data_IF_174766604182
#
_entry.id   IF_174766604182
#
_cell.length_a   1.000
_cell.length_b   1.000
_cell.length_c   1.000
_cell.angle_alpha   90.00
_cell.angle_beta   90.00
_cell.angle_gamma   90.00
#
_symmetry.space_group_name_H-M   'P 1'
#
loop_
_entity.id
_entity.type
_entity.pdbx_description
1 polymer ?
#
# COMPACT_ATOMS: atom_id res chain seq x y z
N UNK A 1 -30.07 -29.22 -33.04
CA UNK A 1 -29.03 -30.22 -31.89
C UNK A 1 -27.69 -29.22 -32.37
N UNK A 2 -27.25 -29.59 -30.86
CA UNK A 2 -25.32 -29.42 -30.83
C UNK A 2 -24.86 -27.61 -30.99
N UNK A 3 -25.48 -27.55 -29.80
CA UNK A 3 -24.31 -26.45 -29.02
C UNK A 3 -22.80 -26.07 -29.76
N UNK A 4 -22.40 -25.00 -30.01
CA UNK A 4 -20.42 -25.32 -29.93
C UNK A 4 -20.48 -23.83 -29.24
N UNK A 5 -20.03 -24.35 -27.95
CA UNK A 5 -19.73 -23.22 -26.85
C UNK A 5 -18.09 -22.78 -27.22
N UNK A 6 -18.15 -21.52 -28.34
CA UNK A 6 -16.72 -20.64 -28.72
C UNK A 6 -16.19 -20.48 -27.27
N UNK A 7 -15.05 -20.81 -26.73
CA UNK A 7 -14.34 -20.46 -25.73
C UNK A 7 -13.70 -18.95 -25.96
N UNK A 8 -14.33 -17.88 -24.84
CA UNK A 8 -14.00 -16.42 -25.08
C UNK A 8 -12.81 -16.48 -24.17
N UNK A 9 -11.71 -16.59 -24.98
CA UNK A 9 -10.05 -16.19 -24.66
C UNK A 9 -10.02 -15.02 -23.25
N UNK A 10 -9.79 -14.89 -22.23
CA UNK A 10 -8.74 -13.89 -21.12
C UNK A 10 -8.58 -12.87 -21.48
N UNK A 11 -8.68 -12.29 -22.58
CA UNK A 11 -8.40 -11.06 -23.04
C UNK A 11 -9.81 -10.45 -23.32
N UNK A 12 -11.17 -11.09 -23.35
CA UNK A 12 -11.94 -10.23 -23.54
C UNK A 12 -12.71 -10.20 -22.08
N UNK A 13 -12.34 -10.70 -20.75
CA UNK A 13 -12.42 -10.20 -19.46
C UNK A 13 -11.19 -9.09 -19.45
N UNK A 14 -10.59 -8.50 -19.69
CA UNK A 14 -9.69 -7.72 -19.46
C UNK A 14 -9.98 -6.31 -19.79
N UNK A 15 -10.46 -6.20 -21.30
CA UNK A 15 -11.55 -5.30 -21.35
C UNK A 15 -12.63 -4.59 -20.98
N UNK A 16 -12.89 -5.75 -20.40
CA UNK A 16 -14.51 -5.39 -19.64
C UNK A 16 -14.38 -4.80 -18.07
N UNK A 17 -13.35 -5.13 -17.38
CA UNK A 17 -12.57 -4.32 -16.23
C UNK A 17 -11.57 -2.93 -16.26
N UNK A 18 -11.94 -2.31 -17.40
CA UNK A 18 -11.42 -1.09 -17.72
C UNK A 18 -11.81 0.37 -17.98
N UNK A 19 -13.45 -0.22 -17.55
CA UNK A 19 -14.28 1.03 -18.17
C UNK A 19 -15.13 1.78 -17.09
N UNK A 20 -14.69 0.52 -15.65
CA UNK A 20 -15.01 1.62 -14.45
C UNK A 20 -13.80 3.20 -13.98
N UNK A 21 -14.24 4.03 -14.17
CA UNK A 21 -14.18 5.10 -13.95
C UNK A 21 -14.28 4.97 -12.42
N UNK A 22 -13.00 4.57 -11.45
CA UNK A 22 -13.07 4.90 -10.55
C UNK A 22 -12.21 6.29 -9.99
N UNK A 23 -11.82 7.01 -9.58
CA UNK A 23 -10.82 8.34 -9.13
C UNK A 23 -10.55 7.84 -7.87
N UNK A 24 -9.56 6.47 -8.34
CA UNK A 24 -8.47 5.80 -7.44
C UNK A 24 -6.89 6.13 -7.89
N UNK A 25 -6.28 6.78 -6.95
CA UNK A 25 -4.90 7.51 -7.08
C UNK A 25 -4.16 6.36 -7.52
N UNK A 26 -2.78 7.06 -8.65
CA UNK A 26 -2.38 5.99 -9.24
C UNK A 26 -0.85 5.47 -8.51
N UNK A 27 -0.93 5.32 -7.01
CA UNK A 27 -0.25 4.21 -6.21
C UNK A 27 -0.89 2.70 -6.05
N UNK A 28 -2.32 2.73 -6.08
CA UNK A 28 -3.16 1.74 -5.46
C UNK A 28 -2.80 0.64 -6.71
N UNK A 29 -2.50 1.31 -7.85
CA UNK A 29 -2.65 0.33 -9.06
C UNK A 29 -1.43 -0.29 -9.24
N UNK A 30 -0.46 0.20 -9.02
CA UNK A 30 1.24 -0.47 -9.13
C UNK A 30 1.06 -1.25 -8.12
N UNK A 31 0.66 -1.39 -6.56
CA UNK A 31 0.56 -2.33 -5.57
C UNK A 31 -0.79 -3.91 -6.08
N UNK A 32 -1.78 -2.98 -6.65
CA UNK A 32 -2.72 -4.88 -7.54
C UNK A 32 -1.97 -5.11 -8.72
N UNK A 33 -1.44 -4.15 -9.50
CA UNK A 33 -0.91 -5.00 -10.34
C UNK A 33 0.27 -5.57 -9.89
N UNK A 34 1.02 -4.98 -8.96
CA UNK A 34 2.49 -5.76 -8.95
C UNK A 34 2.04 -7.97 -8.38
N UNK A 35 1.08 -7.59 -7.32
CA UNK A 35 0.22 -8.73 -6.53
C UNK A 35 -0.20 -9.76 -7.96
N UNK A 36 -0.90 -8.89 -8.95
CA UNK A 36 -1.49 -9.51 -9.96
C UNK A 36 -0.13 -10.27 -10.66
N UNK A 37 0.93 -9.18 -11.43
CA UNK A 37 1.75 -9.69 -11.95
C UNK A 37 2.31 -10.89 -11.33
N UNK A 38 2.85 -10.90 -9.70
CA UNK A 38 3.00 -12.37 -9.24
C UNK A 38 2.04 -13.19 -9.27
N UNK A 39 0.83 -12.95 -9.56
CA UNK A 39 -0.49 -14.73 -9.62
C UNK A 39 0.10 -15.34 -10.91
N UNK A 40 0.10 -14.30 -12.27
CA UNK A 40 0.39 -14.33 -13.51
C UNK A 40 1.61 -15.50 -13.63
N UNK A 41 2.93 -14.94 -12.96
CA UNK A 41 4.15 -15.53 -13.38
C UNK A 41 4.31 -17.05 -12.36
N UNK A 42 3.47 -17.06 -11.13
CA UNK A 42 3.05 -18.41 -10.40
C UNK A 42 2.04 -19.17 -11.02
N UNK A 43 1.25 -18.87 -12.51
CA UNK A 43 0.07 -19.59 -13.20
C UNK A 43 1.59 -20.35 -14.53
N UNK A 44 2.48 -19.26 -14.62
CA UNK A 44 3.37 -19.43 -15.87
C UNK A 44 4.24 -20.53 -15.12
N UNK A 45 4.94 -20.99 -13.63
CA UNK A 45 5.52 -21.67 -13.47
C UNK A 45 5.00 -22.87 -12.98
N UNK A 46 4.11 -22.95 -12.47
CA UNK A 46 2.93 -24.45 -12.14
C UNK A 46 2.41 -24.73 -13.85
N UNK A 47 2.56 -24.37 -14.75
CA UNK A 47 2.11 -24.22 -15.82
C UNK A 47 3.19 -25.21 -16.43
N UNK A 48 4.24 -24.75 -16.66
CA UNK A 48 5.88 -25.20 -16.81
C UNK A 48 6.06 -26.63 -16.17
N UNK A 49 5.95 -27.76 -16.51
CA UNK A 49 5.82 -29.23 -16.04
C UNK A 49 7.44 -29.26 -16.56
N UNK A 50 8.53 -30.68 -15.57
CA UNK A 50 8.62 -30.48 -14.59
C UNK A 50 10.06 -30.86 -14.35
N UNK A 51 10.90 -30.30 -13.01
CA UNK A 51 11.75 -31.48 -13.01
C UNK A 51 12.21 -30.77 -11.54
N UNK A 52 11.26 -29.60 -10.90
CA UNK A 52 11.74 -29.34 -9.53
C UNK A 52 10.60 -30.39 -8.65
N UNK A 53 11.59 -31.16 -7.81
CA UNK A 53 11.18 -31.98 -7.28
C UNK A 53 10.25 -31.65 -5.76
N UNK A 54 9.09 -32.21 -6.35
CA UNK A 54 7.72 -31.27 -4.64
C UNK A 54 8.52 -30.58 -3.43
N UNK A 55 10.10 -31.22 -3.10
CA UNK A 55 10.27 -30.83 -2.12
C UNK A 55 10.61 -29.14 -2.11
N UNK A 56 11.36 -28.87 -3.14
CA UNK A 56 12.32 -27.65 -3.55
C UNK A 56 11.02 -26.69 -3.98
N UNK A 57 9.82 -27.11 -4.86
CA UNK A 57 8.50 -26.25 -5.27
C UNK A 57 7.87 -25.85 -3.95
N UNK A 58 7.69 -26.93 -3.05
CA UNK A 58 7.36 -26.30 -1.87
C UNK A 58 8.10 -25.33 -0.84
N UNK A 59 8.91 -25.51 -0.80
CA UNK A 59 10.55 -24.43 -0.21
C UNK A 59 10.19 -23.26 -1.10
N UNK A 60 10.45 -23.41 -2.19
CA UNK A 60 10.60 -22.25 -3.26
C UNK A 60 8.93 -20.92 -2.27
N UNK A 61 7.62 -21.81 -2.85
CA UNK A 61 6.27 -21.37 -2.54
C UNK A 61 6.08 -20.57 -0.93
N UNK A 62 7.05 -21.16 -0.03
CA UNK A 62 7.41 -21.00 1.31
C UNK A 62 7.75 -19.54 1.70
N UNK A 63 9.43 -19.53 0.99
CA UNK A 63 10.09 -18.31 0.72
C UNK A 63 9.42 -17.21 0.08
N UNK A 64 8.85 -17.27 -1.02
CA UNK A 64 8.07 -16.25 -1.25
C UNK A 64 6.72 -16.32 -0.49
N UNK A 65 6.51 -16.43 0.03
CA UNK A 65 5.21 -15.83 1.14
C UNK A 65 5.74 -15.17 2.09
N UNK A 66 6.96 -14.96 2.36
CA UNK A 66 7.27 -14.07 3.71
C UNK A 66 7.64 -12.46 2.92
N UNK A 67 7.96 -12.16 2.07
CA UNK A 67 7.54 -11.02 1.56
C UNK A 67 6.40 -10.51 1.45
N UNK A 68 5.32 -9.95 2.48
CA UNK A 68 4.16 -9.18 2.70
C UNK A 68 4.81 -7.47 3.07
N UNK A 69 4.96 -6.99 1.97
CA UNK A 69 4.75 -5.22 2.40
C UNK A 69 3.84 -4.98 3.51
N UNK A 70 3.11 -4.91 4.31
CA UNK A 70 2.10 -3.98 5.11
C UNK A 70 2.07 -2.63 4.76
N UNK A 71 1.17 -1.94 4.18
CA UNK A 71 1.12 -0.44 4.29
C UNK A 71 0.44 -0.17 5.25
N UNK A 72 0.67 0.78 6.43
CA UNK A 72 -0.30 1.65 7.37
C UNK A 72 -1.20 2.82 7.00
N UNK A 73 -2.58 3.01 7.18
CA UNK A 73 -3.14 3.70 6.59
C UNK A 73 -3.60 4.32 8.33
N UNK A 74 -3.39 6.02 8.52
CA UNK A 74 -4.18 6.29 9.51
C UNK A 74 -4.89 7.91 8.90
N UNK A 75 -5.78 7.95 9.71
CA UNK A 75 -6.68 9.22 9.74
C UNK A 75 -6.45 10.68 10.27
N UNK A 76 -5.64 10.90 9.62
CA UNK A 76 -5.41 12.39 9.64
C UNK A 76 -6.20 13.83 9.68
N UNK A 77 -6.75 13.87 10.15
CA UNK A 77 -8.17 15.20 9.80
C UNK A 77 -7.70 16.47 9.24
N UNK A 78 -6.40 16.83 9.89
CA UNK A 78 -5.54 18.36 9.95
C UNK A 78 -4.62 17.89 8.45
N UNK A 79 -5.00 19.01 7.63
CA UNK A 79 -4.56 19.13 6.08
C UNK A 79 -2.99 19.85 6.60
N UNK A 80 -2.53 20.08 7.13
CA UNK A 80 -1.09 20.71 7.54
C UNK A 80 -0.31 19.80 8.24
N UNK A 81 -0.88 18.81 9.20
CA UNK A 81 -0.04 17.61 9.69
C UNK A 81 0.36 16.69 8.45
N UNK A 82 -1.24 16.74 7.40
CA UNK A 82 -1.07 15.46 6.64
C UNK A 82 0.18 15.94 5.47
N UNK A 83 -0.21 17.23 5.02
CA UNK A 83 1.41 17.72 4.27
C UNK A 83 2.92 17.08 4.71
N UNK A 84 2.70 18.11 6.09
CA UNK A 84 3.92 17.60 6.17
C UNK A 84 4.24 16.24 6.88
N UNK A 85 3.74 15.30 6.73
CA UNK A 85 3.75 13.87 6.66
C UNK A 85 4.01 13.18 5.13
N UNK A 86 3.27 13.80 4.46
CA UNK A 86 3.50 13.31 2.70
C UNK A 86 4.86 13.91 2.41
N UNK A 87 5.21 15.32 2.96
CA UNK A 87 6.65 15.95 2.35
C UNK A 87 8.01 15.20 3.48
N UNK A 88 7.77 15.16 4.37
CA UNK A 88 8.76 14.71 4.81
C UNK A 88 9.24 12.85 5.17
N UNK A 89 8.07 12.26 5.25
CA UNK A 89 8.25 10.70 4.97
C UNK A 89 7.79 10.12 3.57
N UNK A 90 7.56 11.01 2.72
CA UNK A 90 7.07 10.50 1.69
C UNK A 90 5.59 9.47 1.58
N UNK A 91 4.76 9.85 2.52
CA UNK A 91 3.50 9.60 2.95
C UNK A 91 2.37 9.80 1.36
N UNK A 92 1.22 9.06 1.32
CA UNK A 92 0.43 9.28 0.35
C UNK A 92 -0.59 9.49 1.18
N UNK A 93 -1.45 10.93 0.65
CA UNK A 93 -2.55 11.00 1.48
C UNK A 93 -3.60 10.97 0.66
N UNK A 94 -4.90 10.31 0.98
CA UNK A 94 -6.21 9.85 0.51
C UNK A 94 -7.47 10.60 0.90
N UNK A 95 -8.25 11.81 0.72
CA UNK A 95 -8.91 12.55 1.14
C UNK A 95 -7.87 13.04 2.66
N UNK A 96 -8.53 12.68 3.98
CA UNK A 96 -8.51 12.57 5.61
C UNK A 96 -7.57 11.34 5.98
N UNK A 97 -7.04 10.30 4.91
CA UNK A 97 -5.88 9.53 5.43
C UNK A 97 -4.63 9.52 4.80
N UNK A 98 -3.56 9.06 5.14
CA UNK A 98 -2.43 9.32 4.89
C UNK A 98 -1.62 7.89 5.23
N UNK A 99 -1.26 7.47 3.89
CA UNK A 99 -0.69 5.92 3.90
C UNK A 99 0.68 5.83 3.47
N UNK A 100 1.62 5.33 4.63
CA UNK A 100 2.82 4.52 4.76
C UNK A 100 3.58 3.87 4.11
N UNK A 101 4.20 3.65 3.00
CA UNK A 101 4.53 2.72 2.06
C UNK A 101 5.77 1.74 2.55
N UNK A 102 6.19 2.23 3.34
CA UNK A 102 7.72 1.54 4.32
C UNK A 102 7.46 1.24 6.02
N UNK A 103 8.19 0.96 6.81
CA UNK A 103 7.92 1.15 8.10
C UNK A 103 7.96 2.06 8.85
N UNK A 104 8.10 3.28 7.86
CA UNK A 104 8.18 4.57 8.30
C UNK A 104 7.85 5.32 9.82
N UNK A 105 6.34 4.69 9.83
CA UNK A 105 5.32 5.04 10.89
C UNK A 105 6.15 4.07 12.35
N UNK A 106 6.97 2.98 12.22
CA UNK A 106 7.36 2.26 13.06
C UNK A 106 8.70 2.29 13.63
N UNK A 107 9.87 2.73 12.68
CA UNK A 107 10.70 3.35 12.72
C UNK A 107 10.95 4.79 13.26
N UNK A 108 10.15 5.55 12.92
CA UNK A 108 10.38 7.04 13.39
C UNK A 108 10.09 7.43 15.13
N UNK A 109 11.69 7.40 15.72
CA UNK A 109 11.73 8.05 16.91
C UNK A 109 11.76 9.58 17.17
N UNK A 110 12.15 10.15 16.43
CA UNK A 110 11.94 11.91 16.38
C UNK A 110 11.19 12.79 15.00
N UNK A 111 10.43 13.39 15.35
CA UNK A 111 9.30 14.28 14.99
C UNK A 111 9.60 15.49 14.99
N UNK A 112 10.46 16.44 14.06
CA UNK A 112 10.19 17.91 14.42
C UNK A 112 8.95 18.29 13.22
N UNK A 113 8.01 18.77 13.59
CA UNK A 113 6.61 19.57 13.04
C UNK A 113 6.75 21.09 13.26
N UNK A 114 7.88 21.41 13.76
CA UNK A 114 7.53 23.05 14.35
C UNK A 114 6.82 23.85 13.34
N UNK A 115 6.53 25.04 13.65
CA UNK A 115 6.04 26.21 12.44
C UNK A 115 5.22 25.75 11.05
N UNK A 116 4.48 24.46 11.11
CA UNK A 116 3.79 23.80 10.13
C UNK A 116 2.50 24.28 10.18
N UNK A 117 2.03 25.48 11.17
CA UNK A 117 0.98 25.33 11.26
C UNK A 117 -0.28 24.71 11.58
N UNK A 118 0.01 23.72 12.50
CA UNK A 118 -0.74 22.32 12.13
C UNK A 118 -1.75 22.55 13.50
N UNK A 119 -3.02 22.48 13.69
CA UNK A 119 -4.06 22.37 14.36
C UNK A 119 -4.69 21.41 15.45
N UNK A 120 -4.79 20.24 14.59
CA UNK A 120 -4.56 18.91 15.35
C UNK A 120 -3.60 17.77 14.95
N UNK A 121 -3.22 17.25 16.65
CA UNK A 121 -2.37 16.02 15.88
C UNK A 121 -2.81 15.00 15.76
N UNK A 122 -4.32 14.77 15.87
CA UNK A 122 -5.16 13.11 15.44
C UNK A 122 -4.55 12.74 14.21
N UNK A 123 -3.95 11.38 14.50
CA UNK A 123 -3.52 10.83 14.08
C UNK A 123 -1.45 9.87 14.81
N UNK A 124 -1.53 11.29 15.09
CA UNK A 124 0.30 10.68 16.31
C UNK A 124 0.45 9.90 17.11
N UNK A 125 -0.90 9.27 17.72
CA UNK A 125 -0.40 7.87 19.00
C UNK A 125 -0.06 6.55 17.85
N UNK A 126 -0.39 7.05 16.41
CA UNK A 126 -0.02 5.65 15.62
C UNK A 126 1.70 5.32 15.53
N UNK A 127 2.02 6.71 15.50
CA UNK A 127 3.79 6.32 16.12
C UNK A 127 4.17 5.96 17.11
N UNK A 128 4.22 4.39 17.03
CA UNK A 128 4.35 3.90 18.63
C UNK A 128 6.03 4.33 18.97
N UNK A 129 6.62 4.15 18.42
CA UNK A 129 8.41 4.45 18.52
C UNK A 129 9.15 5.95 19.44
N UNK A 130 7.89 6.79 18.80
CA UNK A 130 8.33 8.05 18.66
C UNK A 130 8.60 8.55 20.27
N UNK A 131 9.66 8.82 20.53
CA UNK A 131 10.19 9.46 21.81
C UNK A 131 10.05 10.73 22.20
N UNK A 132 10.67 11.62 20.51
CA UNK A 132 10.73 12.91 20.92
C UNK A 132 9.88 13.61 19.45
N UNK A 133 8.80 14.58 20.52
CA UNK A 133 8.33 15.39 19.13
C UNK A 133 8.46 17.22 19.51
N UNK A 134 8.78 17.52 18.51
CA UNK A 134 8.95 18.81 18.82
C UNK A 134 7.76 19.71 17.66
N UNK A 135 6.61 20.14 18.18
CA UNK A 135 5.73 20.64 17.98
C UNK A 135 5.10 21.91 18.05
N UNK A 136 5.90 22.79 17.88
CA UNK A 136 6.86 24.08 18.72
C UNK A 136 6.26 25.08 17.78
N UNK A 137 5.60 26.25 17.79
CA UNK A 137 4.82 27.46 17.07
C UNK A 137 3.99 26.60 15.78
N UNK A 138 3.13 26.19 16.78
CA UNK A 138 1.63 25.34 16.01
C UNK A 138 0.55 26.17 16.54
N UNK A 139 -0.52 26.14 16.15
CA UNK A 139 -1.72 26.54 16.47
C UNK A 139 -2.98 25.36 17.34
N UNK A 140 -1.88 24.36 17.87
CA UNK A 140 -2.51 23.80 19.08
C UNK A 140 -3.09 24.18 20.42
N UNK A 141 -3.93 23.85 20.51
CA UNK A 141 -5.01 24.08 21.28
C UNK A 141 -5.36 22.95 22.47
N UNK A 142 -4.55 21.75 22.26
CA UNK A 142 -5.06 21.01 23.18
C UNK A 142 -3.26 19.58 22.87
N UNK A 143 -2.43 19.01 23.52
CA UNK A 143 -1.57 18.15 23.13
C UNK A 143 -2.21 16.62 23.96
#
# INVERSE_FOLDING_TARGET
MSEKRKAIGNGCLFLLLNNRKVHSQPSQLHHEVSNFALLLLLTDILNAKPKLTMKKTVLLLALLFSMSANAQTITVPDANFRNFLATTYNATISGNDVTFTSPAIVDITTMDCSYEGISDLTGIANFTSLTVLNCSNNSLTSL
#
